data_IF_717924764581
#
_entry.id   IF_717924764581
#
_cell.length_a   1.000
_cell.length_b   1.000
_cell.length_c   1.000
_cell.angle_alpha   90.00
_cell.angle_beta   90.00
_cell.angle_gamma   90.00
#
_symmetry.space_group_name_H-M   'P 1'
#
loop_
_entity.id
_entity.type
_entity.pdbx_description
1 polymer ?
#
# COMPACT_ATOMS: atom_id res chain seq x y z
N UNK A 1 3.22 3.92 26.45
CA UNK A 1 3.39 4.34 25.49
C UNK A 1 4.44 3.40 24.81
N UNK A 2 3.44 2.24 24.14
CA UNK A 2 4.28 1.07 24.10
C UNK A 2 5.46 0.99 23.19
N UNK A 3 5.98 -0.07 23.11
CA UNK A 3 7.49 0.06 21.91
C UNK A 3 7.24 -1.57 21.22
N UNK A 4 7.46 -0.91 19.74
CA UNK A 4 7.30 -1.91 18.74
C UNK A 4 8.01 -3.20 18.93
N UNK A 5 7.40 -4.20 18.73
CA UNK A 5 8.34 -5.26 18.91
C UNK A 5 8.10 -6.17 17.30
N UNK A 6 7.88 -6.00 16.86
CA UNK A 6 7.74 -6.41 15.91
C UNK A 6 6.77 -6.23 14.32
N UNK A 7 6.66 -6.79 13.19
CA UNK A 7 5.68 -6.73 12.02
C UNK A 7 4.87 -8.20 11.95
N UNK A 8 3.32 -7.66 11.42
CA UNK A 8 2.43 -8.99 11.42
C UNK A 8 2.08 -8.45 10.15
N UNK A 9 0.79 -9.72 9.58
CA UNK A 9 -0.05 -9.44 8.64
C UNK A 9 -1.67 -10.04 9.09
N UNK A 10 -2.50 -8.65 9.10
CA UNK A 10 -3.77 -9.13 9.47
C UNK A 10 -4.98 -9.52 8.56
N UNK A 11 -6.08 -10.22 8.74
CA UNK A 11 -6.53 -10.70 7.54
C UNK A 11 -8.54 -9.94 8.10
N UNK A 12 -8.79 -9.12 7.55
CA UNK A 12 -9.99 -8.50 7.80
C UNK A 12 -11.06 -9.41 8.02
N UNK A 13 -11.04 -10.51 7.15
CA UNK A 13 -11.93 -11.48 6.28
C UNK A 13 -11.82 -12.68 7.30
N UNK A 14 -11.11 -13.05 8.01
CA UNK A 14 -10.83 -13.58 9.34
C UNK A 14 -11.03 -13.54 10.53
N UNK A 15 -11.00 -11.92 10.60
CA UNK A 15 -11.03 -11.45 12.14
C UNK A 15 -10.08 -12.44 13.03
N UNK A 16 -8.53 -12.06 12.15
CA UNK A 16 -7.51 -12.47 13.15
C UNK A 16 -6.44 -12.17 12.36
N UNK A 17 -5.43 -13.10 12.97
CA UNK A 17 -3.67 -13.08 12.05
C UNK A 17 -4.27 -14.81 11.60
N UNK A 18 -3.38 -14.77 10.37
CA UNK A 18 -3.53 -16.14 9.63
C UNK A 18 -2.45 -16.28 9.74
N UNK A 19 -2.62 -17.46 10.82
CA UNK A 19 -1.73 -18.67 11.20
C UNK A 19 -2.04 -20.14 11.00
N UNK A 20 -2.08 -21.14 10.17
CA UNK A 20 -2.41 -22.02 10.05
C UNK A 20 -2.10 -23.24 10.88
N UNK A 21 -2.98 -23.27 11.58
CA UNK A 21 -2.10 -24.28 12.66
C UNK A 21 -2.52 -25.46 11.75
N UNK A 22 -3.79 -26.19 11.61
CA UNK A 22 -3.53 -26.72 10.68
C UNK A 22 -4.73 -26.79 9.50
N UNK A 23 -4.71 -27.76 7.96
CA UNK A 23 -5.96 -27.49 7.16
C UNK A 23 -6.97 -27.49 7.70
N UNK A 24 -7.47 -26.06 7.59
CA UNK A 24 -8.62 -25.48 7.80
C UNK A 24 -9.35 -24.72 9.69
N UNK A 25 -7.88 -24.72 9.99
CA UNK A 25 -7.73 -23.93 11.42
C UNK A 25 -7.00 -23.04 11.50
N UNK A 26 -7.70 -21.97 11.88
CA UNK A 26 -6.85 -20.22 11.90
C UNK A 26 -7.12 -19.81 13.59
N UNK A 27 -5.74 -19.74 13.99
CA UNK A 27 -5.69 -19.75 15.62
C UNK A 27 -4.62 -18.21 15.71
N UNK A 28 -4.88 -17.42 16.95
CA UNK A 28 -3.85 -16.59 17.45
C UNK A 28 -2.72 -17.25 18.04
N UNK A 29 -1.45 -17.12 17.86
CA UNK A 29 -0.61 -17.24 18.74
C UNK A 29 0.40 -15.55 18.78
N UNK A 30 0.61 -15.09 19.76
CA UNK A 30 1.59 -14.01 19.72
C UNK A 30 3.25 -14.56 19.43
N UNK A 31 3.39 -15.69 19.49
CA UNK A 31 4.40 -15.76 19.14
C UNK A 31 5.11 -16.11 17.90
N UNK A 32 4.21 -16.42 17.06
CA UNK A 32 4.19 -16.57 15.90
C UNK A 32 3.55 -15.16 14.83
N UNK A 33 2.86 -14.09 16.01
CA UNK A 33 2.95 -12.59 14.73
C UNK A 33 3.66 -11.87 14.49
N UNK A 34 4.91 -11.50 15.17
CA UNK A 34 6.04 -11.04 14.83
C UNK A 34 6.75 -12.13 13.78
N UNK A 35 6.47 -12.01 12.65
CA UNK A 35 6.96 -12.89 11.20
C UNK A 35 8.23 -11.93 11.11
N UNK A 36 8.51 -10.82 10.99
CA UNK A 36 8.82 -9.32 10.17
C UNK A 36 9.59 -8.56 10.85
N UNK A 37 10.96 -8.48 10.68
CA UNK A 37 12.11 -7.33 11.58
C UNK A 37 11.50 -5.90 10.44
N UNK A 38 10.35 -6.04 9.56
CA UNK A 38 10.52 -5.11 9.23
C UNK A 38 9.06 -4.48 8.50
N UNK A 39 8.69 -3.17 8.45
CA UNK A 39 6.86 -2.56 7.58
C UNK A 39 7.17 -3.75 6.15
N UNK A 40 8.48 -3.10 5.28
CA UNK A 40 8.39 -3.73 4.54
C UNK A 40 8.21 -5.29 3.67
N UNK A 41 8.37 -6.34 4.82
CA UNK A 41 8.62 -7.42 4.88
C UNK A 41 6.99 -7.83 5.15
N UNK A 42 6.20 -7.33 6.09
CA UNK A 42 4.61 -7.43 6.37
C UNK A 42 4.00 -7.04 5.30
N UNK A 43 4.06 -6.05 4.48
CA UNK A 43 3.74 -5.31 3.33
C UNK A 43 3.76 -6.53 1.89
N UNK A 44 5.24 -7.10 1.98
CA UNK A 44 5.28 -7.96 0.55
C UNK A 44 4.52 -9.34 1.08
N UNK A 45 4.62 -9.45 2.36
CA UNK A 45 3.39 -10.68 2.85
C UNK A 45 1.74 -10.47 2.64
N UNK A 46 1.42 -9.89 2.88
CA UNK A 46 -0.14 -8.69 2.91
C UNK A 46 0.19 -9.20 0.99
N UNK A 47 0.64 -8.47 0.22
CA UNK A 47 0.07 -8.13 -1.05
C UNK A 47 0.63 -9.80 -1.82
N UNK A 48 1.12 -10.75 -1.26
CA UNK A 48 1.52 -11.83 -1.90
C UNK A 48 0.13 -12.83 -1.82
N UNK A 49 -0.86 -11.99 -0.81
CA UNK A 49 -1.95 -12.73 -0.57
C UNK A 49 -3.53 -12.66 -1.58
N UNK A 50 -3.01 -11.42 -2.42
CA UNK A 50 -3.98 -11.33 -3.65
C UNK A 50 -5.29 -10.23 -2.93
N UNK A 51 -5.31 -10.74 -1.36
CA UNK A 51 -6.88 -10.57 -1.16
C UNK A 51 -6.83 -9.02 -0.48
N UNK A 52 -7.37 -8.08 -1.10
CA UNK A 52 -7.47 -6.52 -0.36
C UNK A 52 -8.29 -6.30 0.69
N UNK A 53 -7.99 -7.75 1.90
CA UNK A 53 -8.51 -7.31 3.31
C UNK A 53 -7.15 -8.04 3.95
N UNK A 54 -6.05 -8.27 3.12
CA UNK A 54 -4.95 -8.41 4.47
C UNK A 54 -4.06 -7.28 4.22
N UNK A 55 -3.83 -6.54 5.83
CA UNK A 55 -3.13 -5.52 5.90
C UNK A 55 -1.84 -5.64 6.89
N UNK A 56 -0.52 -5.09 6.44
CA UNK A 56 0.16 -5.49 7.51
C UNK A 56 0.42 -4.41 8.55
N UNK A 57 0.52 -4.82 9.48
CA UNK A 57 0.32 -4.39 10.98
C UNK A 57 1.76 -3.78 11.75
N UNK A 58 1.71 -3.12 12.86
CA UNK A 58 2.70 -3.26 13.60
C UNK A 58 2.08 -3.72 15.02
N UNK A 59 3.29 -4.76 15.78
CA UNK A 59 2.72 -4.93 17.18
C UNK A 59 3.31 -4.02 18.26
N UNK A 60 2.60 -3.83 19.11
CA UNK A 60 3.47 -2.95 19.91
C UNK A 60 3.18 -3.55 21.50
N UNK A 61 3.81 -3.60 22.21
CA UNK A 61 4.26 -4.15 23.59
C UNK A 61 3.44 -3.21 24.28
N UNK A 62 2.39 -2.75 25.36
CA UNK A 62 2.47 -1.33 26.25
C UNK A 62 2.84 -1.61 27.87
N UNK A 63 3.05 -0.27 28.31
CA UNK A 63 3.56 -0.19 29.74
C UNK A 63 3.48 -1.30 30.37
N UNK A 64 2.41 -2.02 30.83
CA UNK A 64 1.35 -2.47 31.63
C UNK A 64 1.47 -4.10 30.95
N UNK A 65 2.05 -4.04 29.80
CA UNK A 65 2.27 -5.87 29.43
C UNK A 65 1.34 -6.30 28.74
N UNK A 66 0.49 -5.57 28.38
CA UNK A 66 -0.63 -6.19 27.17
C UNK A 66 -0.16 -5.83 26.10
N UNK A 67 -0.42 -6.54 24.61
CA UNK A 67 0.08 -6.60 23.49
C UNK A 67 -1.36 -6.13 22.43
N UNK A 68 -1.09 -5.06 21.86
CA UNK A 68 -2.08 -4.41 20.69
C UNK A 68 -1.24 -4.63 19.52
N UNK A 69 -2.35 -4.03 18.54
CA UNK A 69 -1.51 -3.90 16.99
C UNK A 69 -2.43 -3.00 16.48
N UNK A 70 -1.66 -2.19 15.39
CA UNK A 70 -1.85 -1.16 14.49
C UNK A 70 -1.74 -1.60 13.42
N UNK A 71 -2.63 -0.93 12.16
CA UNK A 71 -2.40 -1.08 10.86
C UNK A 71 -0.95 -0.20 10.32
N UNK A 72 -0.47 -0.85 9.37
CA UNK A 72 0.79 0.00 9.08
C UNK A 72 0.15 0.85 7.89
N UNK A 73 0.79 2.03 7.63
CA UNK A 73 0.74 3.08 6.16
C UNK A 73 0.87 1.97 5.11
N UNK A 74 0.38 1.93 4.31
CA UNK A 74 0.30 1.04 2.69
C UNK A 74 1.79 1.88 2.31
N UNK A 75 2.72 1.60 1.84
CA UNK A 75 3.76 1.69 1.41
C UNK A 75 3.49 2.69 0.06
N UNK A 76 3.84 4.13 -0.60
CA UNK A 76 4.01 4.05 -1.67
C UNK A 76 4.27 3.46 -2.76
N UNK A 77 3.89 3.55 -3.87
CA UNK A 77 4.53 2.58 -4.98
C UNK A 77 5.78 3.92 -5.64
N UNK A 78 5.17 4.53 -5.45
CA UNK A 78 6.06 5.74 -6.26
C UNK A 78 6.31 6.34 -5.13
N UNK A 79 7.74 7.11 -5.16
CA UNK A 79 8.71 7.92 -3.92
C UNK A 79 8.50 9.12 -4.49
N UNK A 80 9.20 10.12 -3.13
CA UNK A 80 9.12 11.22 -3.23
C UNK A 80 10.34 11.65 -4.17
N UNK A 81 9.85 12.71 -5.38
CA UNK A 81 10.53 13.76 -6.56
C UNK A 81 10.23 13.04 -7.73
N UNK A 82 9.14 11.92 -7.93
CA UNK A 82 8.64 10.79 -8.79
C UNK A 82 7.34 11.64 -8.92
N UNK A 83 7.04 11.53 -10.34
CA UNK A 83 5.53 12.24 -10.99
C UNK A 83 5.19 10.91 -11.20
N UNK A 84 3.45 11.42 -10.97
CA UNK A 84 2.46 10.01 -10.66
C UNK A 84 1.73 10.67 -12.14
N UNK A 85 1.18 9.62 -12.82
CA UNK A 85 -0.59 10.10 -13.95
C UNK A 85 -1.68 9.44 -13.03
N UNK A 86 -2.49 10.77 -13.37
CA UNK A 86 -4.10 10.60 -13.31
C UNK A 86 -4.81 10.81 -14.10
N UNK A 87 -5.99 10.53 -14.32
CA UNK A 87 -7.15 10.30 -15.13
C UNK A 87 -8.56 10.25 -14.36
N UNK A 88 -9.72 10.86 -15.44
CA UNK A 88 -10.97 10.59 -14.69
C UNK A 88 -11.69 9.97 -15.75
N UNK A 89 -12.47 8.38 -15.37
CA UNK A 89 -13.05 7.87 -16.30
C UNK A 89 -14.54 8.45 -16.63
N UNK A 90 -14.51 9.42 -15.77
CA UNK A 90 -15.59 10.69 -16.77
C UNK A 90 -15.29 12.31 -16.05
N UNK A 91 -15.86 12.62 -17.11
CA UNK A 91 -15.56 14.47 -16.93
C UNK A 91 -16.40 14.67 -15.46
N UNK A 92 -15.81 15.19 -14.50
CA UNK A 92 -15.95 15.28 -13.06
C UNK A 92 -15.96 14.33 -12.32
N UNK A 93 -15.57 13.43 -12.46
CA UNK A 93 -15.49 11.62 -11.94
C UNK A 93 -14.45 11.67 -10.93
N UNK A 94 -14.17 10.52 -10.23
CA UNK A 94 -13.04 10.44 -9.24
C UNK A 94 -11.83 10.02 -10.17
N UNK A 95 -10.64 10.87 -9.56
CA UNK A 95 -9.29 10.65 -9.72
C UNK A 95 -8.99 9.35 -10.10
N UNK A 96 -8.10 8.67 -10.63
CA UNK A 96 -7.80 7.50 -10.77
C UNK A 96 -6.83 7.19 -11.30
N UNK A 97 -5.62 6.75 -10.80
CA UNK A 97 -3.89 6.34 -10.47
C UNK A 97 -3.45 5.59 -11.69
N UNK A 98 -2.41 5.68 -12.03
CA UNK A 98 -2.24 4.58 -13.34
C UNK A 98 -1.34 3.89 -12.52
N UNK A 99 -1.16 2.76 -12.38
CA UNK A 99 -0.49 1.95 -11.23
C UNK A 99 0.11 1.02 -12.73
N UNK A 100 -0.22 0.35 -13.78
CA UNK A 100 0.95 -0.32 -14.38
C UNK A 100 0.59 -0.11 -15.73
N UNK A 101 1.53 0.32 -16.59
CA UNK A 101 1.50 0.45 -18.19
C UNK A 101 2.10 -0.72 -18.93
N UNK A 102 1.81 -1.60 -20.12
CA UNK A 102 2.51 -2.63 -21.01
C UNK A 102 1.13 -2.77 -22.15
N UNK A 103 1.11 -3.99 -22.12
CA UNK A 103 0.12 -4.57 -23.02
C UNK A 103 -1.55 -3.98 -22.70
N UNK A 104 -1.87 -3.54 -21.26
CA UNK A 104 -2.71 -3.17 -21.00
C UNK A 104 -2.89 -1.89 -19.98
N UNK A 105 -3.38 -0.65 -19.67
CA UNK A 105 -3.13 0.34 -18.49
C UNK A 105 -3.67 -0.51 -17.05
N UNK A 106 -3.38 -0.30 -16.49
CA UNK A 106 -4.50 -0.57 -14.99
C UNK A 106 -4.06 0.94 -14.30
N UNK A 107 -5.44 0.89 -13.31
CA UNK A 107 -5.70 1.91 -13.08
C UNK A 107 -6.34 1.89 -11.31
N UNK A 108 -6.14 2.42 -10.50
CA UNK A 108 -6.18 2.19 -8.90
C UNK A 108 -7.05 4.08 -8.36
N UNK A 109 -7.74 3.78 -7.89
CA UNK A 109 -8.59 4.85 -6.72
C UNK A 109 -7.59 5.15 -5.41
N UNK A 110 -6.61 5.20 -5.35
CA UNK A 110 -5.63 4.92 -4.73
C UNK A 110 -4.45 5.27 -4.73
N UNK A 111 -4.04 6.51 -4.51
CA UNK A 111 -2.56 7.28 -4.64
C UNK A 111 -1.68 6.81 -4.26
N UNK A 112 -1.39 5.84 -3.60
CA UNK A 112 -0.44 4.95 -2.77
C UNK A 112 -0.01 3.83 -4.05
N UNK A 113 -0.77 3.35 -5.20
CA UNK A 113 -0.52 2.38 -5.85
C UNK A 113 0.18 2.77 -7.75
N UNK A 114 -0.32 4.40 -7.30
CA UNK A 114 0.46 5.01 -8.47
C UNK A 114 1.62 4.68 -8.80
N UNK A 115 2.18 4.44 -10.48
CA UNK A 115 3.30 4.30 -10.79
C UNK A 115 3.90 5.56 -10.91
N UNK A 116 5.56 5.80 -9.99
CA UNK A 116 6.09 6.72 -10.06
C UNK A 116 7.35 6.70 -11.66
N UNK A 117 7.30 7.83 -12.26
CA UNK A 117 8.04 8.03 -13.19
C UNK A 117 9.03 8.93 -12.65
N UNK A 118 10.25 8.42 -12.97
CA UNK A 118 11.94 9.50 -12.79
C UNK A 118 11.95 11.04 -13.80
N UNK A 119 10.94 10.94 -14.63
CA UNK A 119 11.61 12.21 -15.39
C UNK A 119 9.76 12.45 -16.00
N UNK A 120 9.66 14.21 -16.06
CA UNK A 120 8.43 14.22 -16.02
C UNK A 120 7.96 14.18 -17.35
N UNK A 121 8.55 14.46 -18.19
CA UNK A 121 8.17 14.06 -19.65
C UNK A 121 8.10 12.91 -20.56
N UNK A 122 8.35 11.37 -19.38
CA UNK A 122 7.82 10.61 -19.43
C UNK A 122 6.41 10.19 -19.00
N UNK A 123 5.75 10.93 -17.91
CA UNK A 123 4.33 10.82 -17.58
C UNK A 123 3.44 11.65 -18.38
N UNK A 124 4.41 12.91 -18.71
CA UNK A 124 3.51 13.60 -19.22
C UNK A 124 2.88 13.10 -20.81
N UNK A 125 4.08 12.10 -21.62
CA UNK A 125 4.05 11.62 -22.68
C UNK A 125 2.51 10.38 -22.88
N UNK A 126 2.31 9.69 -21.28
CA UNK A 126 1.52 8.68 -21.14
C UNK A 126 0.03 9.36 -20.78
N UNK A 127 0.22 10.46 -20.02
CA UNK A 127 -1.23 11.52 -19.98
C UNK A 127 -1.79 11.86 -21.35
N UNK A 128 -0.81 12.83 -22.54
CA UNK A 128 -1.02 12.79 -23.65
C UNK A 128 -1.83 11.92 -23.83
N UNK A 129 -1.01 10.77 -24.25
CA UNK A 129 -1.99 9.00 -24.72
C UNK A 129 -3.27 8.72 -23.88
N UNK A 130 -3.57 9.17 -22.75
CA UNK A 130 -4.73 9.10 -22.15
C UNK A 130 -5.73 9.80 -22.35
N UNK A 131 -5.24 11.40 -22.43
CA UNK A 131 -5.98 12.22 -22.79
C UNK A 131 -6.83 12.23 -24.82
N UNK A 132 -6.27 11.68 -25.18
CA UNK A 132 -6.57 11.43 -26.68
C UNK A 132 -7.65 10.47 -26.85
N UNK A 133 -7.85 9.63 -25.65
CA UNK A 133 -8.76 8.52 -25.66
C UNK A 133 -10.09 9.01 -24.74
N UNK A 134 -10.13 10.63 -24.81
CA UNK A 134 -11.30 11.74 -24.47
C UNK A 134 -11.46 11.84 -22.74
N UNK A 135 -10.48 11.19 -22.16
CA UNK A 135 -10.20 11.34 -20.76
C UNK A 135 -10.07 12.72 -20.13
N UNK A 136 -10.05 13.18 -19.17
CA UNK A 136 -9.65 14.17 -18.11
C UNK A 136 -8.39 13.44 -17.81
N UNK A 137 -7.09 14.06 -17.94
CA UNK A 137 -5.40 13.94 -17.23
C UNK A 137 -4.85 15.03 -16.66
N UNK A 138 -3.89 14.04 -16.32
CA UNK A 138 -2.78 15.11 -15.49
C UNK A 138 -1.78 14.38 -14.96
N UNK A 139 -0.48 15.02 -14.58
CA UNK A 139 0.83 14.85 -14.02
C UNK A 139 0.71 15.32 -12.81
N UNK A 140 1.54 14.02 -11.53
CA UNK A 140 2.06 15.31 -10.08
C UNK A 140 2.77 14.81 -10.01
N UNK A 141 3.78 15.86 -9.46
CA UNK A 141 5.44 15.63 -8.65
C UNK A 141 4.63 15.39 -7.06
N UNK A 142 5.47 13.69 -6.85
CA UNK A 142 5.07 13.62 -5.38
C UNK A 142 6.31 14.53 -4.82
N UNK A 143 5.58 15.53 -3.44
CA UNK A 143 6.71 15.84 -2.65
C UNK A 143 7.48 14.91 -1.69
N UNK A 144 8.80 15.20 -1.57
CA UNK A 144 9.59 13.92 -0.27
C UNK A 144 9.07 14.28 0.72
N UNK A 145 8.40 13.16 1.67
CA UNK A 145 8.15 13.39 2.66
C UNK A 145 9.26 13.59 3.65
N UNK A 146 9.52 14.76 4.21
CA UNK A 146 10.13 15.03 5.12
C UNK A 146 9.96 13.89 6.55
N UNK A 147 10.50 12.72 6.54
CA UNK A 147 10.56 12.60 7.66
C UNK A 147 10.79 13.50 8.86
N UNK A 148 10.52 13.31 10.07
CA UNK A 148 10.95 13.84 11.32
C UNK A 148 11.48 12.55 11.58
N UNK A 149 12.44 12.87 12.13
CA UNK A 149 14.01 12.10 12.64
C UNK A 149 13.09 12.12 14.46
N UNK A 150 12.72 10.97 14.64
CA UNK A 150 12.91 10.72 16.05
C UNK A 150 13.84 10.28 16.76
#
# INVERSE_FOLDING_TARGET
MGTVIGYGVESEMEGGFLIAEKPSVWGFSLESAARYDTPGEAWTAANRRQSALAVAIEIILEDDGEICWEPLPKPEKAKGGQWIVWMETTPGGRRMYVMKTGRSITLSNARSDAKGYKLKAAAEKLAAKLAEEGSATGVQQLTAEITPIR
#
